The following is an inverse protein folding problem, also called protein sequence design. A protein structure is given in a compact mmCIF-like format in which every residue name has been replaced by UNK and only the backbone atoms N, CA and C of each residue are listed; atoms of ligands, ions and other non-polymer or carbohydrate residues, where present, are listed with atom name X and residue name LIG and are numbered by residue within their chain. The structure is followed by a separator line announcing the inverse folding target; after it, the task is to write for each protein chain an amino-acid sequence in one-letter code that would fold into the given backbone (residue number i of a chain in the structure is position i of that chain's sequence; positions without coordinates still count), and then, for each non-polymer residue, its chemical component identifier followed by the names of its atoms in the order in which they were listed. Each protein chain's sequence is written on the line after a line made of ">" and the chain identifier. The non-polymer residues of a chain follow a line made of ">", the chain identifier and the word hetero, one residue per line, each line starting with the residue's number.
data_IF_824385097196
#
_entry.id   IF_824385097196
#
_cell.length_a   1.000
_cell.length_b   1.000
_cell.length_c   1.000
_cell.angle_alpha   90.00
_cell.angle_beta   90.00
_cell.angle_gamma   90.00
#
_symmetry.space_group_name_H-M   'P 1'
#
loop_
_entity.id
_entity.type
_entity.pdbx_description
1 polymer ?
#
# COMPACT_ATOMS: atom_id res chain seq x y z
N UNK A 1 -5.43 -8.26 -5.70
CA UNK A 1 -4.59 -8.69 -4.28
C UNK A 1 -5.57 -7.90 -3.61
N UNK A 2 -4.82 -7.18 -2.28
CA UNK A 2 -4.82 -6.61 -0.84
C UNK A 2 -4.08 -5.69 -0.89
N UNK A 3 -4.26 -4.18 -0.66
CA UNK A 3 -2.75 -3.05 -0.39
C UNK A 3 -3.55 -3.01 1.28
N UNK A 4 -2.77 -3.00 1.93
CA UNK A 4 -2.79 -2.39 3.37
C UNK A 4 -1.71 -1.34 3.61
N UNK A 5 -2.35 -0.18 4.32
CA UNK A 5 -1.42 1.19 4.65
C UNK A 5 -1.26 0.94 6.18
N UNK A 6 -0.15 1.35 6.81
CA UNK A 6 -0.71 1.30 7.78
C UNK A 6 -0.30 2.91 8.59
N UNK A 7 -0.32 3.41 9.97
CA UNK A 7 0.19 4.34 10.31
C UNK A 7 1.26 4.60 11.36
N UNK A 8 2.06 5.06 11.47
CA UNK A 8 3.28 5.08 12.32
C UNK A 8 3.59 6.08 13.61
N UNK A 9 3.61 5.39 14.61
CA UNK A 9 4.39 6.82 15.27
C UNK A 9 5.40 6.35 16.41
N UNK A 10 6.02 7.45 17.37
CA UNK A 10 6.83 6.88 18.25
C UNK A 10 5.63 6.46 19.22
N UNK A 11 6.10 5.60 19.97
CA UNK A 11 5.80 5.36 21.95
C UNK A 11 6.28 6.49 23.09
N UNK A 12 6.31 7.38 22.61
CA UNK A 12 6.86 8.37 23.16
C UNK A 12 6.49 9.81 23.08
N UNK A 13 5.94 10.96 23.73
CA UNK A 13 5.42 12.25 23.67
C UNK A 13 6.57 13.38 22.74
N UNK A 14 7.23 12.47 22.16
CA UNK A 14 8.22 13.28 21.42
C UNK A 14 7.65 13.50 19.53
N UNK A 15 8.03 15.02 18.98
CA UNK A 15 7.46 14.78 18.16
C UNK A 15 7.98 14.27 16.73
N UNK A 16 7.28 13.62 16.08
CA UNK A 16 7.98 12.91 15.15
C UNK A 16 7.57 13.00 13.61
N UNK A 17 8.42 12.89 12.53
CA UNK A 17 7.85 13.16 11.27
C UNK A 17 7.58 11.59 10.52
N UNK A 18 5.87 11.36 10.41
CA UNK A 18 5.53 10.19 9.99
C UNK A 18 5.91 9.75 8.69
N UNK A 19 6.75 10.69 7.62
CA UNK A 19 7.44 10.31 6.14
C UNK A 19 8.66 9.69 6.72
N UNK A 20 9.65 10.28 7.76
CA UNK A 20 10.63 9.49 7.87
C UNK A 20 10.57 8.32 8.50
N UNK A 21 9.39 8.29 9.49
CA UNK A 21 8.95 6.64 9.99
C UNK A 21 9.00 5.54 9.10
N UNK A 22 8.05 6.30 7.86
CA UNK A 22 7.41 5.41 7.47
C UNK A 22 8.42 4.70 6.31
N UNK A 23 9.34 6.19 6.00
CA UNK A 23 10.76 5.31 5.51
C UNK A 23 11.57 4.54 6.13
N UNK A 24 11.91 4.88 7.27
CA UNK A 24 12.62 3.72 8.24
C UNK A 24 11.86 2.27 8.47
N UNK A 25 10.85 2.35 8.64
CA UNK A 25 10.23 0.67 7.97
C UNK A 25 10.41 0.49 7.03
N UNK A 26 10.11 0.57 5.96
CA UNK A 26 10.27 0.37 4.05
C UNK A 26 12.21 -0.15 4.34
N UNK A 27 13.13 0.25 4.46
CA UNK A 27 14.47 0.10 4.62
C UNK A 27 14.43 -1.09 5.20
N UNK A 28 13.57 -0.95 6.61
CA UNK A 28 13.79 -2.22 7.64
C UNK A 28 13.42 -3.44 6.51
N UNK A 29 12.21 -3.37 5.77
CA UNK A 29 12.03 -4.58 4.86
C UNK A 29 12.64 -4.90 4.13
N UNK A 30 14.27 -4.51 4.02
CA UNK A 30 14.84 -4.66 3.16
C UNK A 30 16.26 -5.58 3.70
N UNK A 31 16.12 -7.05 3.68
CA UNK A 31 16.80 -7.74 4.06
C UNK A 31 17.73 -8.79 3.30
N UNK A 32 18.49 -9.80 3.85
CA UNK A 32 19.10 -10.70 2.83
C UNK A 32 17.80 -11.44 1.88
N UNK A 33 16.55 -11.34 2.39
CA UNK A 33 15.56 -12.26 1.74
C UNK A 33 15.06 -11.12 0.17
N UNK A 34 14.75 -10.32 0.83
CA UNK A 34 14.10 -9.47 0.04
C UNK A 34 15.34 -8.04 -0.94
N UNK A 35 14.32 -7.83 -2.37
CA UNK A 35 14.94 -7.14 -3.06
C UNK A 35 14.39 -5.68 -2.98
N UNK A 36 15.22 -4.57 -2.62
CA UNK A 36 15.52 -2.84 -3.32
C UNK A 36 15.12 -2.66 -4.82
N UNK A 37 14.31 -2.41 -4.95
CA UNK A 37 13.94 -1.80 -6.50
C UNK A 37 13.87 -0.41 -6.53
N UNK A 38 14.66 0.23 -7.48
CA UNK A 38 14.58 1.74 -8.19
C UNK A 38 13.70 1.65 -9.01
N UNK A 39 12.66 2.43 -8.67
CA UNK A 39 11.93 2.32 -9.97
C UNK A 39 12.07 3.49 -10.87
N UNK A 40 12.18 2.92 -12.08
CA UNK A 40 12.40 4.04 -13.79
C UNK A 40 11.72 3.87 -14.35
N UNK A 41 10.45 5.28 -14.60
CA UNK A 41 10.03 4.82 -15.24
C UNK A 41 10.21 5.80 -16.72
N UNK A 42 11.09 5.80 -16.82
CA UNK A 42 11.84 6.38 -18.48
C UNK A 42 10.78 5.34 -19.24
N UNK A 43 10.58 3.88 -19.43
CA UNK A 43 9.81 3.46 -20.21
C UNK A 43 8.71 3.24 -20.63
N UNK A 44 7.35 4.19 -19.32
CA UNK A 44 6.15 4.24 -19.39
C UNK A 44 5.53 5.02 -19.65
N UNK A 45 4.33 5.06 -19.81
CA UNK A 45 3.74 5.95 -20.32
C UNK A 45 2.04 6.39 -19.30
N UNK A 46 2.76 6.74 -18.30
CA UNK A 46 1.39 7.10 -17.66
C UNK A 46 -0.01 7.41 -17.49
N UNK A 47 -0.10 8.40 -18.88
CA UNK A 47 -1.06 9.07 -19.07
C UNK A 47 -1.67 8.12 -20.32
N UNK A 48 -1.07 7.28 -20.71
CA UNK A 48 -1.94 6.38 -21.43
C UNK A 48 -2.56 5.29 -20.97
N UNK A 49 -3.68 5.36 -20.85
CA UNK A 49 -4.48 4.17 -20.08
C UNK A 49 -4.57 2.74 -20.92
N UNK A 50 -4.15 2.10 -20.29
CA UNK A 50 -4.77 0.50 -21.25
C UNK A 50 -5.65 0.42 -21.89
N UNK A 51 -6.65 1.24 -21.32
CA UNK A 51 -8.42 0.41 -21.96
C UNK A 51 -8.25 1.39 -23.32
N UNK A 52 -7.28 2.65 -23.97
CA UNK A 52 -7.23 3.40 -24.92
C UNK A 52 -7.14 4.94 -25.00
N UNK A 53 -7.90 5.15 -23.76
CA UNK A 53 -8.00 6.73 -22.78
C UNK A 53 -6.87 7.11 -23.05
N UNK A 54 -6.25 8.43 -23.32
CA UNK A 54 -5.00 9.08 -23.29
C UNK A 54 -5.63 10.03 -22.34
N UNK A 55 -5.21 10.48 -20.97
CA UNK A 55 -5.10 11.93 -20.61
C UNK A 55 -4.00 12.38 -21.66
N UNK A 56 -4.79 13.75 -21.26
CA UNK A 56 -3.71 14.99 -22.02
C UNK A 56 -2.70 15.08 -20.88
N UNK A 57 -1.60 15.76 -21.47
CA UNK A 57 -0.17 16.25 -20.57
C UNK A 57 -0.57 17.39 -19.58
N UNK A 58 -1.18 18.41 -19.97
CA UNK A 58 -1.82 19.69 -19.45
C UNK A 58 -2.77 19.25 -17.97
N UNK A 59 -3.42 18.07 -18.49
CA UNK A 59 -4.59 17.61 -17.11
C UNK A 59 -4.06 16.61 -16.10
N UNK A 60 -2.65 15.98 -16.55
CA UNK A 60 -1.97 15.07 -15.91
C UNK A 60 -1.29 16.10 -14.72
N UNK A 61 -1.24 15.36 -13.24
CA UNK A 61 -0.82 15.45 -12.17
C UNK A 61 0.64 15.45 -12.44
N UNK A 62 1.59 15.93 -11.50
CA UNK A 62 3.21 16.38 -11.77
C UNK A 62 3.74 15.19 -11.60
N UNK A 63 3.05 14.22 -10.59
CA UNK A 63 3.16 13.38 -9.99
C UNK A 63 3.33 11.90 -11.36
N UNK A 64 2.48 11.88 -12.31
CA UNK A 64 2.38 11.31 -13.21
C UNK A 64 2.96 11.13 -14.51
N UNK A 65 4.09 12.82 -14.72
CA UNK A 65 4.76 13.32 -15.37
C UNK A 65 6.15 12.67 -15.44
N UNK A 66 6.61 12.26 -13.91
CA UNK A 66 8.17 12.21 -13.95
C UNK A 66 8.57 10.80 -14.50
N UNK A 67 9.56 11.22 -14.86
CA UNK A 67 10.27 9.77 -15.60
C UNK A 67 11.68 9.52 -14.96
N UNK A 68 11.95 10.49 -13.95
CA UNK A 68 13.37 10.60 -12.79
C UNK A 68 13.27 9.15 -12.15
N UNK A 69 14.31 8.18 -11.97
CA UNK A 69 14.51 7.38 -11.61
C UNK A 69 14.47 7.52 -9.49
N UNK A 70 13.61 7.09 -9.00
CA UNK A 70 13.60 7.30 -7.42
C UNK A 70 15.09 6.83 -6.83
N UNK A 71 15.71 7.45 -6.76
CA UNK A 71 16.66 7.56 -6.03
C UNK A 71 17.17 6.80 -4.49
N UNK A 72 15.95 6.98 -3.82
CA UNK A 72 15.81 6.17 -2.19
C UNK A 72 15.29 4.69 -2.34
N UNK A 73 15.32 4.21 -1.49
CA UNK A 73 14.52 2.67 -1.18
C UNK A 73 13.47 3.34 -0.51
N UNK A 74 12.52 3.54 -1.66
CA UNK A 74 11.03 3.88 -1.17
C UNK A 74 9.94 2.08 -1.53
N UNK A 75 10.66 1.08 -2.31
CA UNK A 75 10.32 -0.21 -2.85
C UNK A 75 11.23 -1.22 -2.09
N UNK A 76 10.56 -2.13 -1.98
CA UNK A 76 11.08 -3.41 -1.73
C UNK A 76 10.04 -4.53 -1.82
N UNK A 77 10.84 -5.70 -2.68
CA UNK A 77 10.02 -6.95 -2.56
C UNK A 77 10.10 -8.03 -2.26
N UNK A 78 9.37 -8.04 -1.05
CA UNK A 78 9.34 -9.04 0.05
C UNK A 78 9.39 -10.62 -0.45
N UNK A 79 10.05 -11.71 0.83
CA UNK A 79 10.11 -12.67 -0.10
C UNK A 79 8.89 -13.33 -0.87
N UNK A 80 8.09 -13.35 -0.14
CA UNK A 80 6.52 -13.61 -0.96
C UNK A 80 6.31 -13.37 -1.89
N UNK A 81 6.67 -12.13 -2.52
CA UNK A 81 6.57 -11.79 -4.04
C UNK A 81 5.78 -10.92 -3.63
N UNK A 82 5.40 -10.05 -2.16
CA UNK A 82 4.66 -8.72 -1.85
C UNK A 82 5.21 -7.79 -2.06
N UNK A 83 4.98 -6.72 -2.09
CA UNK A 83 5.72 -5.19 -2.40
C UNK A 83 5.44 -4.22 -0.64
N UNK A 84 6.72 -3.92 -0.51
CA UNK A 84 6.44 -3.12 0.67
C UNK A 84 7.11 -1.16 0.24
N UNK A 85 6.49 -0.75 0.42
CA UNK A 85 6.96 0.66 -0.10
C UNK A 85 6.29 1.94 0.86
N UNK A 86 6.51 3.17 0.43
CA UNK A 86 5.81 4.22 1.28
C UNK A 86 4.62 4.66 0.39
N UNK A 87 3.41 5.08 0.65
CA UNK A 87 2.73 5.41 0.16
C UNK A 87 2.41 6.95 0.83
N UNK A 88 2.33 8.18 0.43
CA UNK A 88 2.31 9.73 1.05
C UNK A 88 3.25 9.41 2.51
N UNK A 89 2.55 9.14 3.76
CA UNK A 89 3.25 8.79 4.80
C UNK A 89 2.87 8.02 5.88
N UNK A 90 2.67 6.72 4.54
CA UNK A 90 2.47 5.21 5.40
C UNK A 90 2.98 4.42 4.76
N UNK A 91 3.41 4.03 5.57
CA UNK A 91 4.01 2.41 4.71
C UNK A 91 3.23 1.51 4.58
N UNK A 92 3.39 0.47 3.46
CA UNK A 92 2.21 -0.33 2.52
C UNK A 92 2.57 -1.03 2.54
N UNK A 93 1.82 -2.50 2.31
CA UNK A 93 2.07 -3.53 2.26
C UNK A 93 1.45 -4.08 0.44
N UNK A 94 1.39 -4.29 -0.48
CA UNK A 94 0.59 -4.37 -1.42
C UNK A 94 0.95 -6.21 -1.29
N UNK A 95 0.07 -7.31 -1.41
CA UNK A 95 -0.16 -8.49 -1.81
C UNK A 95 0.17 -9.12 -3.15
N UNK A 96 0.78 -10.43 -3.15
CA UNK A 96 1.10 -11.13 -4.08
C UNK A 96 -0.58 -11.11 -4.95
N UNK A 97 -0.70 -10.99 -6.12
CA UNK A 97 -1.96 -11.63 -6.89
C UNK A 97 -2.38 -13.00 -6.42
N UNK A 98 -3.80 -13.03 -6.41
CA UNK A 98 -4.05 -14.78 -5.87
C UNK A 98 -5.04 -14.75 -6.61
N UNK A 99 -5.75 -16.12 -7.04
CA UNK A 99 -6.87 -16.82 -7.97
C UNK A 99 -8.11 -17.10 -6.51
N UNK A 100 -7.11 -17.32 -5.28
CA UNK A 100 -7.85 -18.29 -4.47
C UNK A 100 -8.06 -17.20 -3.26
N UNK A 101 -9.39 -17.14 -2.61
CA UNK A 101 -9.26 -16.12 -1.56
C UNK A 101 -9.17 -16.39 -0.13
N UNK A 102 -8.56 -18.14 -0.14
CA UNK A 102 -7.85 -18.23 1.35
C UNK A 102 -6.58 -18.02 1.08
N UNK A 103 -6.21 -18.34 0.02
CA UNK A 103 -4.63 -17.39 -0.39
C UNK A 103 -4.66 -15.59 -0.23
N UNK A 104 -5.71 -15.02 -0.25
CA UNK A 104 -5.74 -13.92 -0.31
C UNK A 104 -5.33 -13.84 1.46
N UNK A 105 -6.74 -13.64 1.80
CA UNK A 105 -6.32 -13.80 3.41
C UNK A 105 -4.94 -14.26 4.13
N UNK A 106 -4.06 -15.55 3.27
CA UNK A 106 -3.14 -15.76 3.98
C UNK A 106 -1.92 -14.59 3.35
N UNK A 107 -1.86 -14.37 2.52
CA UNK A 107 -1.06 -12.89 2.09
C UNK A 107 -1.26 -12.14 2.54
N UNK A 108 -2.26 -11.58 3.01
CA UNK A 108 -2.86 -10.56 3.53
C UNK A 108 -2.47 -10.72 5.16
N UNK A 109 -2.71 -11.35 5.63
CA UNK A 109 -2.02 -12.05 7.23
C UNK A 109 -0.37 -11.78 6.99
N UNK A 110 0.17 -12.27 5.87
CA UNK A 110 1.77 -12.60 5.85
C UNK A 110 2.17 -11.07 5.88
N UNK A 111 1.63 -10.49 5.36
CA UNK A 111 2.07 -8.83 5.04
C UNK A 111 1.96 -8.14 6.48
N UNK A 112 1.15 -8.68 7.42
CA UNK A 112 1.34 -8.28 9.15
C UNK A 112 2.53 -8.99 9.51
N UNK A 113 2.86 -10.19 9.32
CA UNK A 113 4.37 -10.61 9.68
C UNK A 113 5.34 -9.58 9.35
N UNK A 114 5.57 -9.55 7.96
CA UNK A 114 6.36 -9.05 7.19
C UNK A 114 6.73 -7.50 7.82
N UNK A 115 5.70 -6.79 7.61
CA UNK A 115 5.81 -5.58 8.02
C UNK A 115 5.96 -5.11 9.98
N UNK A 116 5.76 -6.00 10.74
CA UNK A 116 6.27 -6.17 12.09
C UNK A 116 7.38 -6.54 12.11
N UNK A 117 8.09 -7.49 11.53
CA UNK A 117 9.67 -7.65 11.27
C UNK A 117 10.33 -6.54 10.70
N UNK A 118 9.90 -5.77 9.90
CA UNK A 118 10.06 -4.50 9.18
C UNK A 118 10.41 -3.25 10.08
N UNK A 119 9.55 -3.54 11.16
CA UNK A 119 9.53 -2.09 12.20
C UNK A 119 10.41 -2.37 12.89
N UNK A 120 10.40 -3.86 13.62
CA UNK A 120 11.65 -4.24 14.44
C UNK A 120 12.72 -4.16 13.98
N UNK A 121 12.96 -4.75 12.72
CA UNK A 121 14.69 -4.35 12.14
C UNK A 121 14.64 -2.32 12.11
N UNK A 122 13.37 -2.05 11.76
CA UNK A 122 13.98 -0.35 11.89
C UNK A 122 13.90 0.56 13.17
N UNK A 123 13.65 -0.58 14.33
CA UNK A 123 13.69 0.31 15.83
C UNK A 123 15.40 -0.12 16.16
N UNK A 124 15.77 -1.22 15.96
CA UNK A 124 17.27 -1.76 15.97
C UNK A 124 18.13 -0.96 15.35
N UNK A 125 17.98 0.06 13.76
CA UNK A 125 18.61 0.25 13.05
C UNK A 125 18.95 1.62 13.37
N UNK A 126 17.64 2.51 13.89
CA UNK A 126 17.66 3.82 14.19
C UNK A 126 17.51 4.07 15.87
N UNK A 127 17.28 3.29 16.49
CA UNK A 127 17.27 3.26 17.97
C UNK A 127 15.97 3.99 18.61
N UNK A 128 15.10 4.51 17.37
CA UNK A 128 13.50 5.16 17.90
C UNK A 128 12.58 4.09 18.33
N UNK A 129 11.56 4.30 18.81
CA UNK A 129 10.79 3.30 19.64
C UNK A 129 9.64 3.20 18.39
N UNK A 130 9.41 2.50 17.42
CA UNK A 130 8.53 2.75 16.31
C UNK A 130 7.28 1.82 16.75
N UNK A 131 6.33 2.86 16.49
CA UNK A 131 4.87 1.81 16.37
C UNK A 131 3.70 1.52 15.49
N UNK A 132 3.71 0.64 14.76
CA UNK A 132 2.97 0.71 13.46
C UNK A 132 1.56 -0.15 13.95
N UNK A 133 0.47 0.67 13.15
CA UNK A 133 -1.01 0.62 13.73
C UNK A 133 -1.99 0.15 12.38
N UNK A 134 -2.41 -0.65 12.01
CA UNK A 134 -3.08 -1.06 11.44
C UNK A 134 -4.64 -1.33 11.65
N UNK A 135 -5.51 0.42 11.50
CA UNK A 135 -6.62 0.54 12.26
C UNK A 135 -7.23 1.43 11.18
N UNK A 136 -6.92 2.11 10.06
CA UNK A 136 -7.51 2.85 9.03
C UNK A 136 -8.04 4.03 9.48
N UNK A 137 -7.91 4.57 10.78
CA UNK A 137 -8.20 6.29 11.39
C UNK A 137 -7.38 6.20 12.15
N UNK A 138 -7.10 7.95 12.56
CA UNK A 138 -6.60 8.50 13.44
C UNK A 138 -7.20 8.94 14.81
N UNK A 139 -9.07 8.85 14.54
CA UNK A 139 -9.53 9.38 15.16
C UNK A 139 -9.44 11.16 15.72
N UNK A 140 -8.84 11.78 14.43
CA UNK A 140 -8.47 13.11 14.08
C UNK A 140 -9.28 13.66 13.09
N UNK A 141 -9.57 12.70 12.20
CA UNK A 141 -10.03 12.56 10.54
C UNK A 141 -9.39 12.55 9.35
N UNK A 142 -7.83 11.99 9.99
CA UNK A 142 -6.94 11.27 8.80
C UNK A 142 -7.68 9.60 8.43
N UNK A 143 -7.44 9.18 7.33
CA UNK A 143 -7.67 8.11 7.38
C UNK A 143 -6.06 7.30 6.32
N UNK A 144 -6.08 6.32 6.36
CA UNK A 144 -5.29 5.28 5.55
C UNK A 144 -6.20 3.49 4.59
N UNK A 145 -5.45 3.78 3.78
CA UNK A 145 -6.19 3.15 2.83
C UNK A 145 -6.43 1.21 3.19
N UNK A 146 -7.25 0.69 2.69
CA UNK A 146 -7.37 -0.85 2.63
C UNK A 146 -7.57 -1.12 1.65
N UNK A 147 -7.34 -1.61 0.29
CA UNK A 147 -7.41 -1.92 -0.74
C UNK A 147 -8.15 -3.46 -1.15
N UNK A 148 -8.40 -3.20 -2.27
CA UNK A 148 -9.37 -4.54 -2.64
C UNK A 148 -8.71 -4.21 -4.27
N UNK A 149 -7.98 -4.92 -5.43
CA UNK A 149 -7.53 -5.11 -6.62
C UNK A 149 -8.11 -6.26 -6.98
N UNK A 150 -9.20 -6.17 -8.50
CA UNK A 150 -9.65 -7.11 -8.76
C UNK A 150 -8.96 -7.49 -10.07
N UNK A 151 -8.78 -8.27 -10.49
CA UNK A 151 -8.63 -8.61 -12.47
C UNK A 151 -9.68 -8.93 -13.09
N UNK A 152 -10.38 -8.26 -13.66
CA UNK A 152 -11.17 -8.34 -14.24
C UNK A 152 -11.17 -8.30 -16.27
N UNK A 153 -11.91 -9.67 -16.65
CA UNK A 153 -12.49 -9.70 -18.12
C UNK A 153 -12.58 -8.49 -18.64
N UNK A 154 -11.89 -7.92 -20.01
CA UNK A 154 -12.29 -6.51 -20.92
C UNK A 154 -13.73 -6.48 -21.28
N UNK A 155 -14.50 -7.70 -21.51
CA UNK A 155 -15.51 -7.78 -22.20
C UNK A 155 -16.62 -7.48 -20.86
N UNK A 156 -16.26 -7.58 -19.69
CA UNK A 156 -17.43 -7.30 -18.56
C UNK A 156 -18.19 -6.11 -18.71
N UNK A 157 -18.61 -5.70 -19.00
CA UNK A 157 -18.95 -3.81 -19.09
C UNK A 157 -19.32 -3.46 -17.20
N UNK A 158 -18.75 -2.71 -17.78
CA UNK A 158 -17.64 -1.62 -16.25
C UNK A 158 -18.94 -1.37 -15.74
N UNK A 159 -20.45 -0.69 -15.86
CA UNK A 159 -21.96 -0.66 -15.53
C UNK A 159 -22.46 -1.84 -14.33
N UNK A 160 -21.88 -3.24 -15.12
CA UNK A 160 -22.53 -4.02 -14.25
C UNK A 160 -21.34 -4.32 -13.09
N UNK A 161 -19.95 -3.94 -13.32
CA UNK A 161 -19.02 -4.19 -12.15
C UNK A 161 -19.69 -2.96 -10.79
N UNK A 162 -19.88 -1.70 -11.73
CA UNK A 162 -20.31 -0.72 -10.70
C UNK A 162 -21.92 -1.14 -10.03
N UNK A 163 -22.59 -2.00 -10.44
CA UNK A 163 -23.68 -2.36 -10.11
C UNK A 163 -23.72 -2.76 -8.97
N UNK A 164 -22.56 -4.31 -9.09
CA UNK A 164 -22.70 -5.77 -8.26
C UNK A 164 -21.20 -5.34 -7.26
N UNK A 165 -20.78 -4.48 -7.53
CA UNK A 165 -19.61 -4.00 -6.34
C UNK A 165 -20.22 -2.63 -5.45
N UNK A 166 -20.80 -2.15 -5.58
CA UNK A 166 -21.45 -1.17 -5.04
C UNK A 166 -22.39 -1.57 -4.15
N UNK A 167 -23.72 -2.82 -4.44
CA UNK A 167 -24.09 -3.57 -3.87
C UNK A 167 -23.37 -4.32 -2.50
N UNK A 168 -21.98 -4.53 -3.02
CA UNK A 168 -21.25 -6.01 -2.63
C UNK A 168 -20.94 -5.02 -1.33
N UNK A 169 -20.14 -3.46 -1.76
CA UNK A 169 -19.54 -2.64 -0.22
C UNK A 169 -20.35 -2.28 0.68
N UNK A 170 -21.46 -2.01 0.04
CA UNK A 170 -22.79 -1.27 0.93
C UNK A 170 -23.01 -2.48 2.03
N UNK A 171 -23.80 -3.75 1.58
CA UNK A 171 -23.61 -4.77 2.23
C UNK A 171 -22.68 -5.58 3.31
N UNK A 172 -21.82 -5.79 2.65
CA UNK A 172 -20.15 -6.49 3.12
C UNK A 172 -20.23 -5.89 4.76
N UNK A 173 -20.49 -4.49 5.35
CA UNK A 173 -20.14 -3.99 6.26
C UNK A 173 -21.36 -4.89 7.40
N UNK A 174 -22.17 -5.67 7.00
CA UNK A 174 -22.93 -6.42 8.03
C UNK A 174 -22.58 -7.16 8.92
N UNK A 175 -21.51 -8.11 8.10
CA UNK A 175 -20.44 -8.98 8.20
C UNK A 175 -19.28 -9.04 8.95
N UNK A 176 -18.56 -7.86 8.11
CA UNK A 176 -17.06 -7.34 7.95
C UNK A 176 -16.62 -6.46 8.68
N UNK A 177 -17.75 -5.80 9.08
CA UNK A 177 -17.72 -4.41 10.15
C UNK A 177 -17.13 -3.40 8.72
N UNK A 178 -16.98 -2.08 9.01
CA UNK A 178 -16.81 -1.06 8.83
C UNK A 178 -15.70 -0.55 8.87
N UNK A 179 -14.65 -1.35 9.28
CA UNK A 179 -13.24 -0.88 9.49
C UNK A 179 -13.04 0.44 10.37
N UNK A 180 -14.27 1.03 11.07
CA UNK A 180 -13.94 2.15 11.90
C UNK A 180 -15.02 1.88 13.02
N UNK A 181 -14.53 2.17 14.22
CA UNK A 181 -15.72 2.59 15.42
C UNK A 181 -15.44 3.93 15.64
N UNK A 182 -16.61 4.66 15.44
CA UNK A 182 -16.40 6.24 15.60
C UNK A 182 -17.97 6.42 15.91
#
# INVERSE_FOLDING_TARGET
>A
GTETEYAVSLNTPDRYNPVQLSFDVVNGAADSHSKSIRWDYRQEDPVNDARGTRLERAAARPDMLTDAPQLNITNVIAPNGGRVYVDHAHPEYSAPETTDPFEAARYDRAGDLIMQAATERARTQTGAPIALHRNNVDGKGSCWGAHENYMMARSVPFDLVTRLMTLHFVTRQIYAGSGRVG
#
